data_IF_017309299034
#
_entry.id   IF_017309299034
#
_cell.length_a   1.000
_cell.length_b   1.000
_cell.length_c   1.000
_cell.angle_alpha   90.00
_cell.angle_beta   90.00
_cell.angle_gamma   90.00
#
_symmetry.space_group_name_H-M   'P 1'
#
loop_
_entity.id
_entity.type
_entity.pdbx_description
1 polymer ?
#
# COMPACT_ATOMS: atom_id res chain seq x y z
N UNK A 1 -8.65 -4.79 18.10
CA UNK A 1 -7.99 -3.87 17.77
C UNK A 1 -8.98 -3.38 16.24
N UNK A 2 -9.17 -2.06 16.69
CA UNK A 2 -10.23 -1.45 15.41
C UNK A 2 -9.72 -1.49 14.49
N UNK A 3 -10.29 -1.62 13.28
CA UNK A 3 -10.26 -1.43 12.20
C UNK A 3 -11.06 -0.16 11.29
N UNK A 4 -10.35 0.56 10.39
CA UNK A 4 -10.84 1.79 9.56
C UNK A 4 -11.88 1.04 8.60
N UNK A 5 -13.12 2.14 8.90
CA UNK A 5 -14.41 1.24 8.11
C UNK A 5 -14.66 1.75 6.67
N UNK A 6 -15.34 1.71 6.00
CA UNK A 6 -15.49 2.25 4.68
C UNK A 6 -16.67 3.49 5.16
N UNK A 7 -16.32 4.60 4.43
CA UNK A 7 -17.08 5.47 4.99
C UNK A 7 -16.31 6.80 5.55
N UNK A 8 -15.46 6.34 6.35
CA UNK A 8 -14.49 7.10 7.20
C UNK A 8 -13.39 7.87 6.57
N UNK A 9 -13.14 9.06 6.54
CA UNK A 9 -11.90 9.73 6.23
C UNK A 9 -10.58 9.00 5.94
N UNK A 10 -10.06 8.81 5.04
CA UNK A 10 -9.17 8.32 5.76
C UNK A 10 -8.20 9.18 6.09
N UNK A 11 -7.12 8.45 6.55
CA UNK A 11 -6.19 9.42 7.55
C UNK A 11 -4.76 9.96 6.88
N UNK A 12 -4.91 11.04 6.82
CA UNK A 12 -3.46 11.83 6.12
C UNK A 12 -2.36 11.86 6.72
N UNK A 13 -1.31 11.41 5.51
CA UNK A 13 0.21 11.08 5.71
C UNK A 13 0.94 12.17 4.99
N UNK A 14 1.79 12.39 5.48
CA UNK A 14 3.21 12.67 4.80
C UNK A 14 4.63 11.88 4.67
N UNK A 15 4.86 11.07 3.46
CA UNK A 15 6.01 10.16 3.44
C UNK A 15 6.94 9.99 2.54
N UNK A 16 8.03 10.32 2.57
CA UNK A 16 8.95 10.39 1.63
C UNK A 16 8.80 9.49 0.58
N UNK A 17 9.18 9.55 -0.88
CA UNK A 17 9.02 8.52 -2.00
C UNK A 17 10.35 7.42 -1.78
N UNK A 18 10.57 7.12 -3.37
CA UNK A 18 11.88 6.43 -3.45
C UNK A 18 13.02 7.41 -3.97
N UNK A 19 12.59 9.09 -4.66
CA UNK A 19 13.60 9.60 -4.69
C UNK A 19 13.78 10.99 -3.36
N UNK A 20 13.59 10.70 -2.90
CA UNK A 20 13.15 11.36 -1.12
C UNK A 20 12.30 12.59 -1.15
N UNK A 21 11.68 12.56 -2.32
CA UNK A 21 10.58 13.76 -2.33
C UNK A 21 9.41 13.00 -1.24
N UNK A 22 8.67 14.11 -0.63
CA UNK A 22 7.66 14.02 0.25
C UNK A 22 6.37 14.23 -0.36
N UNK A 23 5.61 13.07 0.06
CA UNK A 23 4.00 12.72 -0.71
C UNK A 23 3.33 13.04 0.24
N UNK A 24 2.39 13.81 0.31
CA UNK A 24 1.51 13.37 1.37
C UNK A 24 0.17 12.63 0.43
N UNK A 25 -1.26 12.66 1.53
CA UNK A 25 -2.28 11.59 0.71
C UNK A 25 -2.72 12.99 -0.61
N UNK A 26 -3.34 14.66 0.47
CA UNK A 26 -3.87 15.53 -0.63
C UNK A 26 -3.16 15.18 -1.60
N UNK A 27 -1.65 14.78 -2.07
CA UNK A 27 -0.78 15.49 -3.06
C UNK A 27 -1.84 14.31 -4.23
N UNK A 28 -2.33 13.37 -3.66
CA UNK A 28 -2.62 12.37 -4.57
C UNK A 28 -4.69 11.98 -4.99
N UNK A 29 -5.03 13.07 -4.23
CA UNK A 29 -6.87 12.94 -4.55
C UNK A 29 -7.15 13.43 -5.75
N UNK A 30 -5.81 13.74 -6.13
CA UNK A 30 -6.91 14.30 -7.96
C UNK A 30 -7.50 12.69 -8.79
N UNK A 31 -6.76 11.71 -8.15
CA UNK A 31 -7.54 10.67 -8.49
C UNK A 31 -7.73 9.37 -7.53
N UNK A 32 -8.26 8.68 -7.75
CA UNK A 32 -8.56 7.64 -6.58
C UNK A 32 -7.23 7.15 -6.20
N UNK A 33 -7.36 6.68 -5.29
CA UNK A 33 -5.48 6.42 -4.48
C UNK A 33 -6.08 4.75 -3.71
N UNK A 34 -5.28 3.44 -4.55
CA UNK A 34 -5.06 2.29 -4.18
C UNK A 34 -3.73 1.94 -3.29
N UNK A 35 -4.11 2.53 -1.71
CA UNK A 35 -3.23 2.33 -1.07
C UNK A 35 -2.43 1.15 -0.26
N UNK A 36 -1.63 0.67 -0.94
CA UNK A 36 -1.26 -0.82 0.40
C UNK A 36 -0.25 -1.25 0.97
N UNK A 37 -0.17 -1.61 1.90
CA UNK A 37 0.62 -1.56 3.15
C UNK A 37 1.40 -3.10 2.78
N UNK A 38 2.94 -3.36 2.82
CA UNK A 38 3.21 -4.54 2.91
C UNK A 38 4.45 -4.61 3.60
N UNK A 39 4.54 -5.60 4.29
CA UNK A 39 6.07 -5.78 5.53
C UNK A 39 7.09 -5.19 4.70
N UNK A 40 7.92 -5.90 3.45
CA UNK A 40 9.45 -5.44 3.52
C UNK A 40 9.63 -5.82 1.39
N UNK A 41 10.44 -4.57 1.34
CA UNK A 41 10.64 -5.05 -0.28
C UNK A 41 11.80 -6.31 -0.39
N UNK A 42 11.42 -6.87 -1.36
CA UNK A 42 12.29 -7.88 -2.01
C UNK A 42 11.67 -8.93 -1.45
N UNK A 43 10.94 -9.47 -0.35
CA UNK A 43 10.57 -10.64 -0.33
C UNK A 43 9.82 -11.21 -1.22
N UNK A 44 9.32 -12.82 -1.03
CA UNK A 44 8.41 -13.33 -1.85
C UNK A 44 7.11 -12.60 -2.52
N UNK A 45 6.31 -12.99 -1.34
CA UNK A 45 4.72 -11.98 -1.64
C UNK A 45 4.87 -10.47 -1.86
N UNK A 46 5.65 -10.10 -1.14
CA UNK A 46 5.48 -8.74 -1.79
C UNK A 46 6.34 -8.18 -2.80
N UNK A 47 7.11 -8.51 -3.32
CA UNK A 47 7.44 -9.14 -4.69
C UNK A 47 6.14 -9.59 -5.14
N UNK A 48 5.86 -10.17 -5.30
CA UNK A 48 4.27 -10.87 -6.85
C UNK A 48 3.26 -9.87 -6.21
N UNK A 49 3.14 -9.59 -5.50
CA UNK A 49 1.83 -7.64 -4.84
C UNK A 49 2.43 -7.13 -5.80
N UNK A 50 4.13 -6.88 -5.45
CA UNK A 50 3.99 -5.41 -6.38
C UNK A 50 4.08 -5.68 -7.90
N UNK A 51 4.46 -6.44 -8.59
CA UNK A 51 4.47 -7.45 -9.46
C UNK A 51 3.68 -7.14 -10.10
N UNK A 52 2.21 -8.02 -9.78
CA UNK A 52 0.88 -7.95 -10.23
C UNK A 52 0.21 -6.40 -10.34
N UNK A 53 0.43 -5.30 -9.15
CA UNK A 53 -0.44 -4.25 -9.47
C UNK A 53 0.81 -3.65 -10.60
N UNK A 54 2.18 -3.48 -10.87
CA UNK A 54 2.78 -2.92 -11.82
C UNK A 54 1.99 -4.05 -13.33
N UNK A 55 1.67 -4.88 -13.60
CA UNK A 55 1.21 -5.44 -14.64
C UNK A 55 0.07 -4.65 -15.15
N UNK A 56 -0.57 -4.54 -14.06
CA UNK A 56 -2.33 -3.98 -14.12
C UNK A 56 -2.29 -2.08 -14.03
N UNK A 57 -1.13 -1.51 -14.70
CA UNK A 57 -0.84 -0.33 -13.90
C UNK A 57 -1.58 0.42 -14.94
N UNK A 58 -1.79 -0.13 -16.20
CA UNK A 58 -2.72 0.55 -17.41
C UNK A 58 -4.19 0.38 -17.15
N UNK A 59 -4.69 -0.66 -16.86
CA UNK A 59 -5.85 -0.90 -16.21
C UNK A 59 -6.25 0.27 -14.90
N UNK A 60 -5.37 0.41 -13.68
CA UNK A 60 -5.65 1.01 -12.78
C UNK A 60 -5.69 2.97 -13.09
N UNK A 61 -4.95 2.58 -14.37
CA UNK A 61 -4.76 4.21 -14.99
C UNK A 61 -6.47 4.51 -15.61
N UNK A 62 -7.13 3.61 -16.64
CA UNK A 62 -8.17 3.61 -17.04
C UNK A 62 -9.24 4.10 -16.08
N UNK A 63 -9.30 3.54 -14.79
CA UNK A 63 -10.46 3.86 -13.73
C UNK A 63 -9.87 4.98 -12.65
N UNK A 64 -8.74 5.52 -13.20
CA UNK A 64 -8.49 6.48 -12.22
C UNK A 64 -8.38 6.94 -11.27
N UNK A 65 -7.19 5.36 -11.63
CA UNK A 65 -6.81 5.30 -10.34
C UNK A 65 -5.47 5.34 -9.97
N UNK A 66 -4.64 5.67 -8.90
CA UNK A 66 -2.61 5.34 -8.96
C UNK A 66 -2.65 4.41 -7.89
N UNK A 67 -1.55 3.15 -8.08
CA UNK A 67 -1.68 2.37 -6.53
C UNK A 67 -0.09 2.98 -5.94
N UNK A 68 -0.53 3.00 -4.43
CA UNK A 68 0.75 3.40 -4.14
C UNK A 68 1.05 2.43 -2.59
N UNK A 69 2.37 1.76 -2.64
CA UNK A 69 2.80 1.09 -1.89
C UNK A 69 3.60 1.36 -0.72
N UNK A 70 3.00 1.13 0.44
CA UNK A 70 3.85 1.65 1.43
C UNK A 70 4.60 0.38 2.73
N UNK A 71 5.76 0.70 3.20
CA UNK A 71 6.80 -0.42 4.01
C UNK A 71 7.34 0.56 4.64
N UNK A 72 8.37 -0.32 6.01
CA UNK A 72 8.98 0.65 6.78
C UNK A 72 10.44 0.62 5.94
N UNK A 73 10.37 0.27 4.70
CA UNK A 73 11.86 0.11 3.92
C UNK A 73 12.08 1.62 4.11
N UNK A 74 13.73 2.02 3.47
CA UNK A 74 13.82 3.58 3.25
C UNK A 74 14.01 3.59 1.98
N UNK A 75 14.35 4.75 1.76
CA UNK A 75 14.19 4.98 -0.25
C UNK A 75 15.11 4.40 -0.60
N UNK A 76 16.70 3.89 0.03
CA UNK A 76 17.39 3.30 -1.09
C UNK A 76 16.97 1.62 -0.98
N UNK A 77 16.28 1.14 -0.75
CA UNK A 77 15.46 -0.45 -0.46
C UNK A 77 14.31 -0.10 -1.46
N UNK A 78 13.39 0.85 -1.59
CA UNK A 78 12.58 0.92 -2.51
C UNK A 78 13.14 1.07 -3.89
N UNK A 79 14.31 2.13 -3.98
CA UNK A 79 15.07 2.39 -5.36
C UNK A 79 15.37 1.16 -5.77
N UNK A 80 15.95 -0.01 -5.45
CA UNK A 80 16.58 -1.25 -5.26
C UNK A 80 15.52 -2.19 -6.07
N UNK A 81 14.61 -2.07 -5.33
CA UNK A 81 12.99 -2.61 -5.41
C UNK A 81 12.30 -2.84 -6.61
N UNK A 82 12.02 -1.31 -6.96
CA UNK A 82 11.27 -0.48 -7.93
C UNK A 82 12.44 -0.87 -9.62
N UNK A 83 13.71 -1.13 -9.08
CA UNK A 83 14.83 -1.40 -10.53
C UNK A 83 14.97 -2.72 -10.52
N UNK A 84 14.83 -3.56 -10.24
CA UNK A 84 15.41 -4.99 -9.85
C UNK A 84 13.33 -5.36 -10.66
N UNK A 85 12.69 -5.03 -9.84
CA UNK A 85 11.56 -5.51 -10.53
C UNK A 85 10.45 -5.12 -11.48
N UNK A 86 11.40 -4.03 -11.94
CA UNK A 86 10.97 -3.16 -13.18
C UNK A 86 9.51 -2.29 -12.63
N UNK A 87 9.43 -2.13 -11.20
CA UNK A 87 8.24 -1.58 -10.88
C UNK A 87 7.75 -0.25 -11.40
N UNK A 88 6.33 -0.13 -11.84
CA UNK A 88 5.68 1.41 -11.72
C UNK A 88 5.37 2.04 -10.89
N UNK A 89 4.50 1.38 -9.74
CA UNK A 89 4.22 1.54 -8.62
C UNK A 89 4.76 2.60 -7.61
N UNK A 90 4.28 3.51 -6.76
CA UNK A 90 4.77 4.56 -5.91
C UNK A 90 4.68 3.74 -4.73
N UNK A 91 5.94 3.97 -4.27
CA UNK A 91 6.65 3.35 -3.09
C UNK A 91 6.67 4.48 -1.98
N UNK A 92 6.36 4.46 -0.79
CA UNK A 92 6.80 5.29 -0.01
C UNK A 92 6.90 4.94 1.42
N UNK A 93 8.29 5.93 1.95
CA UNK A 93 8.83 5.34 3.27
C UNK A 93 8.10 5.02 4.34
N UNK A 94 7.52 4.40 5.05
CA UNK A 94 6.93 5.02 6.77
C UNK A 94 7.59 4.03 7.74
N UNK A 95 9.60 4.63 7.94
CA UNK A 95 9.88 3.66 8.62
C UNK A 95 10.22 3.18 10.41
N UNK A 96 9.23 4.70 10.78
CA UNK A 96 8.42 4.30 11.96
C UNK A 96 7.51 4.06 12.38
N UNK A 97 6.89 2.96 11.06
CA UNK A 97 5.69 2.52 11.33
C UNK A 97 4.37 3.52 11.43
N UNK A 98 4.38 4.97 11.53
CA UNK A 98 3.17 5.68 12.51
C UNK A 98 2.42 5.74 11.18
N UNK A 99 2.13 5.87 9.80
CA UNK A 99 1.05 5.91 9.09
C UNK A 99 0.41 4.37 8.97
N UNK A 100 1.19 2.62 9.39
CA UNK A 100 0.61 2.01 9.39
C UNK A 100 -0.05 1.75 10.53
N UNK A 101 0.18 2.48 11.27
CA UNK A 101 -0.38 2.21 12.50
C UNK A 101 -1.63 3.33 12.58
N UNK A 102 -1.98 4.32 11.68
CA UNK A 102 -2.80 5.29 11.73
C UNK A 102 -3.95 4.68 10.50
N UNK A 103 -3.31 3.48 10.13
CA UNK A 103 -4.07 2.52 8.89
C UNK A 103 -4.71 1.47 9.70
N UNK A 104 -4.51 1.35 10.72
CA UNK A 104 -4.67 -0.04 11.57
C UNK A 104 -4.17 -1.29 10.58
N UNK A 105 -2.87 -1.14 9.93
CA UNK A 105 -2.36 -2.02 8.99
C UNK A 105 -1.04 -2.52 9.89
N UNK A 106 -0.94 -2.40 11.42
CA UNK A 106 0.23 -3.08 12.42
C UNK A 106 -0.29 -3.77 13.20
N UNK A 107 0.09 -4.86 13.39
CA UNK A 107 -0.32 -5.35 14.80
C UNK A 107 0.12 -6.77 15.20
N UNK A 108 -0.56 -7.54 15.58
CA UNK A 108 -0.39 -8.96 16.13
C UNK A 108 -0.23 -10.13 14.38
N UNK A 109 0.23 -10.62 14.10
CA UNK A 109 -0.17 -11.86 13.38
C UNK A 109 0.97 -13.19 13.70
N UNK A 110 0.35 -13.89 13.32
CA UNK A 110 0.58 -15.47 13.04
C UNK A 110 1.43 -15.69 11.95
N UNK A 111 2.56 -16.32 12.38
CA UNK A 111 4.20 -16.33 11.44
C UNK A 111 4.80 -17.91 11.92
N UNK A 112 4.14 -19.23 11.08
CA UNK A 112 5.42 -20.14 11.49
C UNK A 112 5.06 -20.62 12.83
N UNK A 113 3.47 -20.85 13.18
CA UNK A 113 2.62 -20.78 14.32
C UNK A 113 3.37 -20.07 15.79
N UNK A 114 4.19 -18.98 15.59
CA UNK A 114 4.08 -18.01 16.70
C UNK A 114 3.39 -16.27 16.44
N UNK A 115 3.62 -15.68 16.81
CA UNK A 115 2.63 -14.45 17.18
C UNK A 115 3.97 -13.37 16.79
N UNK A 116 3.66 -12.90 16.19
CA UNK A 116 4.66 -11.37 15.73
C UNK A 116 4.40 -10.13 15.56
N UNK A 117 4.87 -9.14 15.64
CA UNK A 117 4.45 -7.94 15.78
C UNK A 117 4.83 -7.18 14.29
N UNK A 118 3.88 -6.63 13.56
CA UNK A 118 4.29 -6.53 12.03
C UNK A 118 3.44 -5.70 11.31
N UNK A 119 3.66 -5.24 10.43
CA UNK A 119 2.65 -5.22 8.73
C UNK A 119 1.96 -5.79 8.69
N UNK A 120 0.34 -5.81 8.66
CA UNK A 120 -0.72 -6.42 8.81
C UNK A 120 -1.03 -6.36 6.78
N UNK A 121 -0.82 -7.07 5.93
CA UNK A 121 -0.67 -6.96 4.51
C UNK A 121 -2.23 -6.16 4.41
N UNK A 122 -2.36 -5.23 4.00
CA UNK A 122 -3.98 -4.33 3.70
C UNK A 122 -4.13 -3.62 2.43
N UNK A 123 -4.87 -3.15 2.08
CA UNK A 123 -5.35 -2.13 1.31
C UNK A 123 -6.42 -1.63 1.52
N UNK A 124 -6.12 -0.17 0.86
CA UNK A 124 -7.65 0.77 1.31
C UNK A 124 -7.73 1.73 -0.08
N UNK A 125 -8.82 1.30 -0.56
CA UNK A 125 -9.03 2.53 -1.79
C UNK A 125 -9.82 3.80 -1.63
N UNK A 126 -9.16 4.93 -1.57
CA UNK A 126 -9.86 6.08 -1.52
C UNK A 126 -9.93 6.68 -2.31
N UNK A 127 -11.26 7.93 -2.01
CA UNK A 127 -12.10 8.53 -3.13
C UNK A 127 -10.93 9.65 -3.41
N UNK A 128 -11.86 10.41 -4.64
CA UNK A 128 -11.32 12.11 -4.93
C UNK A 128 -11.59 12.98 -3.46
N UNK A 129 -12.46 12.80 -2.90
CA UNK A 129 -12.88 13.07 -1.53
C UNK A 129 -12.17 12.59 -0.09
N UNK A 130 -11.16 11.93 -0.49
CA UNK A 130 -10.33 11.48 0.73
C UNK A 130 -11.30 10.53 1.85
N UNK A 131 -12.15 9.63 1.42
CA UNK A 131 -13.17 8.79 1.67
C UNK A 131 -12.35 7.39 1.66
N UNK A 132 -12.67 6.64 2.71
CA UNK A 132 -12.54 4.93 2.23
C UNK A 132 -13.38 4.06 1.66
N UNK A 133 -13.17 4.01 0.33
CA UNK A 133 -14.49 3.29 -0.26
C UNK A 133 -14.13 1.65 -0.13
N UNK A 134 -13.14 1.49 0.14
CA UNK A 134 -12.84 0.00 0.95
C UNK A 134 -11.86 -0.35 1.05
N UNK A 135 -12.06 -0.84 2.35
CA UNK A 135 -11.03 -1.27 3.32
C UNK A 135 -10.45 -3.30 3.11
N UNK A 136 -9.37 -3.57 2.92
CA UNK A 136 -8.90 -5.04 2.96
C UNK A 136 -7.82 -5.15 3.82
N UNK A 137 -8.16 -5.72 4.71
CA UNK A 137 -7.34 -6.05 5.90
C UNK A 137 -6.85 -8.06 5.99
N UNK A 138 -5.65 -8.40 5.93
CA UNK A 138 -5.21 -9.37 6.39
C UNK A 138 -5.18 -9.99 4.72
N UNK A 139 -4.59 -9.40 3.87
CA UNK A 139 -4.94 -10.15 2.24
C UNK A 139 -3.47 -11.16 2.30
N UNK A 140 -3.75 -12.02 1.13
CA UNK A 140 -2.84 -12.55 0.34
C UNK A 140 -2.43 -12.02 -0.39
N UNK A 141 -1.07 -11.73 -0.97
CA UNK A 141 -0.32 -11.12 -2.30
C UNK A 141 -1.21 -11.79 -3.23
N UNK A 142 -1.38 -13.53 -3.52
CA UNK A 142 -1.46 -13.92 -5.02
C UNK A 142 -2.88 -13.80 -5.51
N UNK A 143 -2.98 -12.88 -6.10
CA UNK A 143 -5.16 -12.43 -7.09
C UNK A 143 -5.05 -11.03 -6.30
N UNK A 144 -4.35 -10.75 -5.04
CA UNK A 144 -4.98 -9.53 -4.53
C UNK A 144 -5.02 -8.34 -5.71
N UNK A 145 -3.84 -7.89 -6.24
CA UNK A 145 -4.19 -6.98 -7.24
C UNK A 145 -5.29 -6.97 -8.40
N UNK A 146 -5.77 -8.33 -8.91
CA UNK A 146 -6.86 -8.14 -10.02
C UNK A 146 -8.13 -8.09 -9.05
N UNK A 147 -8.35 -9.14 -7.70
CA UNK A 147 -9.40 -8.18 -6.76
C UNK A 147 -9.56 -7.03 -6.60
N UNK A 148 -8.39 -6.20 -6.80
CA UNK A 148 -8.42 -4.37 -5.80
C UNK A 148 -8.94 -4.45 -7.32
N UNK A 149 -8.24 -4.35 -8.61
CA UNK A 149 -8.90 -3.50 -10.04
C UNK A 149 -10.47 -4.34 -10.09
N UNK A 150 -10.98 -5.22 -10.28
CA UNK A 150 -12.33 -5.59 -9.67
C UNK A 150 -13.71 -4.58 -8.95
N UNK A 151 -12.92 -3.99 -7.93
CA UNK A 151 -13.55 -3.88 -6.84
C UNK A 151 -13.40 -2.30 -7.48
N UNK A 152 -13.25 -1.25 -8.36
CA UNK A 152 -13.10 0.08 -8.23
C UNK A 152 -14.07 0.01 -9.66
#
# INVERSE_FOLDING_TARGET
MEKLEVGQLAPDFRLKNSDGVEISLKDLLHKKVVLYFYPKDNTPGCTLEAKDFSALFSEFKKKNAVVVGVSPDNAQSHQKFISQCSLNVILLCDEDKKVANLYKAYGKRMLYGKEHLGIIRSTFIINTQGVLEKCFYNVKAKGHAQKVLESL
#
